data_IF_577765884319
#
_entry.id   IF_577765884319
#
_cell.length_a   1.000
_cell.length_b   1.000
_cell.length_c   1.000
_cell.angle_alpha   90.00
_cell.angle_beta   90.00
_cell.angle_gamma   90.00
#
_symmetry.space_group_name_H-M   'P 1'
#
loop_
_entity.id
_entity.type
_entity.pdbx_description
1 polymer ?
#
# COMPACT_ATOMS: atom_id res chain seq x y z
N UNK A 1 -1.95 3.33 35.22
CA UNK A 1 -2.35 4.75 37.27
C UNK A 1 -2.32 5.82 36.32
N UNK A 2 -1.23 5.95 35.50
CA UNK A 2 -1.26 7.73 35.35
C UNK A 2 -1.96 8.53 34.06
N UNK A 3 -2.75 7.34 33.44
CA UNK A 3 -4.14 7.81 32.46
C UNK A 3 -5.40 8.10 33.13
N UNK A 4 -5.90 7.70 34.30
CA UNK A 4 -6.79 7.49 35.14
C UNK A 4 -6.28 8.92 36.08
N UNK A 5 -4.90 9.15 36.60
CA UNK A 5 -4.78 10.04 37.53
C UNK A 5 -4.68 10.81 36.72
N UNK A 6 -4.52 11.24 35.29
CA UNK A 6 -4.26 12.43 34.60
C UNK A 6 -6.13 12.46 34.10
N UNK A 7 -6.63 11.53 33.61
CA UNK A 7 -8.05 11.96 33.66
C UNK A 7 -8.87 12.19 34.95
N UNK A 8 -9.18 12.37 35.96
CA UNK A 8 -9.17 12.89 36.97
C UNK A 8 -9.23 14.21 37.76
N UNK A 9 -8.05 14.59 37.06
CA UNK A 9 -7.62 16.49 37.38
C UNK A 9 -7.81 17.43 37.38
N UNK A 10 -9.10 17.80 36.78
CA UNK A 10 -9.49 19.10 36.53
C UNK A 10 -9.82 20.57 37.58
N UNK A 11 -8.28 20.62 37.63
CA UNK A 11 -8.43 22.20 37.95
C UNK A 11 -6.66 22.67 37.97
N UNK A 12 -6.79 24.25 37.57
CA UNK A 12 -5.76 24.99 37.75
C UNK A 12 -4.42 24.54 37.68
N UNK A 13 -3.53 23.78 39.52
CA UNK A 13 -3.28 23.33 40.35
C UNK A 13 -2.69 22.44 39.14
N UNK A 14 -3.66 20.73 38.43
CA UNK A 14 -2.93 19.96 37.60
C UNK A 14 -2.38 20.54 36.96
N UNK A 15 -2.58 21.75 35.75
CA UNK A 15 -1.39 22.33 34.88
C UNK A 15 -0.36 22.12 34.80
N UNK A 16 0.37 22.84 36.36
CA UNK A 16 1.87 22.56 36.32
C UNK A 16 2.12 21.23 37.03
N UNK A 17 1.66 20.26 37.16
CA UNK A 17 1.95 18.78 37.47
C UNK A 17 2.04 18.14 36.04
N UNK A 18 1.17 18.93 35.15
CA UNK A 18 1.31 18.00 33.87
C UNK A 18 2.01 18.49 33.31
N UNK A 19 2.71 19.96 33.24
CA UNK A 19 3.84 20.42 32.57
C UNK A 19 5.42 19.89 33.05
N UNK A 20 4.78 19.69 34.47
CA UNK A 20 6.25 19.20 34.89
C UNK A 20 7.02 17.90 35.04
N UNK A 21 5.92 16.88 34.92
CA UNK A 21 5.71 15.49 34.40
C UNK A 21 6.30 15.33 32.91
N UNK A 22 5.59 16.06 32.13
CA UNK A 22 6.30 16.03 30.93
C UNK A 22 7.95 16.77 30.50
N UNK A 23 8.37 17.77 31.24
CA UNK A 23 9.49 17.91 31.35
C UNK A 23 9.95 17.05 31.86
N UNK A 24 10.15 16.23 32.81
CA UNK A 24 10.56 15.56 33.28
C UNK A 24 10.84 14.05 32.32
N UNK A 25 10.00 13.44 32.12
CA UNK A 25 9.80 12.38 31.18
C UNK A 25 10.48 12.16 29.74
N UNK A 26 10.48 14.09 28.88
CA UNK A 26 11.44 14.72 27.64
C UNK A 26 12.40 14.41 28.28
N UNK A 27 12.93 14.95 29.39
CA UNK A 27 14.65 15.62 29.68
C UNK A 27 15.31 14.04 30.04
N UNK A 28 14.48 13.36 30.93
CA UNK A 28 15.48 12.16 31.36
C UNK A 28 14.84 10.76 30.98
N UNK A 29 13.62 10.55 31.07
CA UNK A 29 12.95 8.77 30.66
C UNK A 29 13.19 8.56 29.30
N UNK A 30 13.42 9.50 28.59
CA UNK A 30 13.47 9.04 26.94
C UNK A 30 14.85 8.79 26.60
N UNK A 31 15.59 9.09 27.42
CA UNK A 31 17.06 8.57 26.99
C UNK A 31 17.71 7.93 28.20
N UNK A 32 17.07 7.07 29.16
CA UNK A 32 17.14 6.19 29.91
C UNK A 32 17.59 5.01 29.99
N UNK A 33 18.99 4.69 30.62
CA UNK A 33 19.46 3.40 30.31
C UNK A 33 18.66 1.66 30.47
N UNK A 34 17.90 2.18 31.32
CA UNK A 34 16.72 0.94 31.16
C UNK A 34 15.32 1.11 29.99
N UNK A 35 15.65 0.11 29.33
CA UNK A 35 14.81 0.18 28.10
C UNK A 35 13.36 0.30 28.33
N UNK A 36 13.18 -0.27 29.75
CA UNK A 36 11.74 -0.41 30.41
C UNK A 36 11.51 1.06 31.11
N UNK A 37 11.93 1.43 31.28
CA UNK A 37 11.81 3.46 31.66
C UNK A 37 11.49 3.95 30.38
N UNK A 38 12.43 3.56 28.81
CA UNK A 38 12.33 4.33 28.07
C UNK A 38 10.55 3.99 27.47
N UNK A 39 10.55 2.59 27.40
CA UNK A 39 9.02 1.82 27.03
C UNK A 39 7.75 2.91 27.82
N UNK A 40 8.33 3.04 29.12
CA UNK A 40 7.45 4.00 30.18
C UNK A 40 7.16 5.16 29.61
N UNK A 41 8.03 6.03 29.45
CA UNK A 41 8.19 7.28 28.67
C UNK A 41 7.44 7.13 27.19
N UNK A 42 7.28 6.36 26.45
CA UNK A 42 6.56 6.63 25.41
C UNK A 42 5.70 6.22 25.65
N UNK A 43 4.58 5.75 26.44
CA UNK A 43 3.49 5.18 27.13
C UNK A 43 2.92 6.70 27.42
N UNK A 44 3.26 7.37 28.61
CA UNK A 44 3.45 8.52 28.69
C UNK A 44 3.55 9.51 28.07
N UNK A 45 3.99 9.59 27.01
CA UNK A 45 4.08 10.57 25.62
C UNK A 45 2.68 10.23 25.34
N UNK A 46 2.23 8.77 24.73
CA UNK A 46 0.61 8.63 24.28
C UNK A 46 0.00 9.03 24.83
N UNK A 47 -0.07 8.79 26.33
CA UNK A 47 -1.10 9.43 27.48
C UNK A 47 -1.47 10.70 27.26
N UNK A 48 -0.32 11.43 27.54
CA UNK A 48 -0.53 13.15 27.09
C UNK A 48 -1.23 13.55 25.52
N UNK A 49 -0.80 12.94 24.94
CA UNK A 49 -1.66 12.86 23.31
C UNK A 49 -3.19 12.18 23.37
N UNK A 50 -3.50 11.58 24.19
CA UNK A 50 -4.87 10.96 24.49
C UNK A 50 -5.65 11.89 25.37
N UNK A 51 -5.10 12.46 26.63
CA UNK A 51 -6.15 13.42 27.22
C UNK A 51 -6.07 14.85 26.78
N UNK A 52 -5.75 15.11 25.39
CA UNK A 52 -5.62 16.20 24.69
C UNK A 52 -4.46 17.58 25.08
N UNK A 53 -2.95 16.88 25.56
CA UNK A 53 -1.88 17.09 25.93
C UNK A 53 -2.26 18.83 26.69
N UNK A 54 -2.54 18.92 27.93
CA UNK A 54 -2.78 19.58 28.80
C UNK A 54 -1.29 20.72 29.08
N UNK A 55 -1.60 21.79 28.16
CA UNK A 55 -0.19 22.72 27.92
C UNK A 55 1.01 22.29 27.33
N UNK A 56 0.69 21.88 26.37
CA UNK A 56 1.63 21.32 25.50
C UNK A 56 1.40 22.34 23.88
N UNK A 57 2.19 23.26 23.47
CA UNK A 57 1.65 24.13 22.86
C UNK A 57 1.92 23.30 21.26
N UNK A 58 1.81 23.92 20.01
CA UNK A 58 2.61 23.19 18.82
C UNK A 58 3.58 23.17 18.58
N UNK A 59 4.93 23.80 19.21
CA UNK A 59 6.03 23.39 19.58
C UNK A 59 6.83 22.29 20.87
N UNK A 60 6.27 22.19 21.41
CA UNK A 60 6.36 20.64 22.26
C UNK A 60 5.85 19.82 21.77
N UNK A 61 4.60 19.55 21.02
CA UNK A 61 4.27 18.94 19.87
C UNK A 61 5.36 18.48 18.86
N UNK A 62 5.51 19.16 18.33
CA UNK A 62 6.83 18.94 17.39
C UNK A 62 8.07 18.36 18.13
N UNK A 63 8.36 18.69 18.87
CA UNK A 63 9.71 18.37 19.77
C UNK A 63 9.41 16.80 20.29
N UNK A 64 8.46 16.91 20.42
CA UNK A 64 7.56 15.02 21.16
C UNK A 64 8.13 14.55 20.26
N UNK A 65 7.09 14.64 18.48
CA UNK A 65 7.25 13.98 17.41
C UNK A 65 8.73 13.99 17.66
N UNK A 66 9.91 15.11 17.17
CA UNK A 66 11.04 14.66 16.50
C UNK A 66 12.09 13.26 17.83
N UNK A 67 11.31 13.79 19.32
CA UNK A 67 12.15 12.72 20.04
C UNK A 67 11.56 11.08 19.54
N UNK A 68 10.32 10.87 19.24
CA UNK A 68 9.87 9.84 18.88
C UNK A 68 10.34 8.96 17.63
N UNK A 69 10.99 9.76 16.87
CA UNK A 69 11.27 9.85 15.49
C UNK A 69 13.07 9.21 15.95
N UNK A 70 13.53 10.00 16.76
CA UNK A 70 14.82 9.53 16.97
C UNK A 70 14.76 8.36 17.69
N UNK A 71 14.02 7.54 18.78
CA UNK A 71 13.67 6.55 19.47
C UNK A 71 13.19 5.44 18.64
N UNK A 72 13.09 5.62 17.36
CA UNK A 72 13.25 4.43 16.19
C UNK A 72 14.12 4.04 15.80
N UNK A 73 15.19 4.55 16.29
CA UNK A 73 16.61 3.64 16.06
C UNK A 73 17.02 2.83 17.67
N UNK A 74 16.31 3.09 18.53
CA UNK A 74 16.60 2.41 19.70
C UNK A 74 16.88 0.68 19.05
N UNK A 75 18.24 0.14 19.96
CA UNK A 75 18.27 -1.11 19.75
C UNK A 75 17.00 -2.04 20.03
N UNK A 76 16.27 -1.83 20.81
CA UNK A 76 15.31 -2.46 21.35
C UNK A 76 13.78 -2.41 20.95
N UNK A 77 13.61 -3.93 20.48
CA UNK A 77 11.79 -3.64 19.03
C UNK A 77 11.06 -2.86 20.06
N UNK A 78 10.78 -3.45 21.14
CA UNK A 78 9.70 -2.58 21.94
C UNK A 78 9.29 -1.71 22.52
N UNK A 79 10.71 -1.45 22.62
CA UNK A 79 10.85 0.70 23.11
C UNK A 79 10.85 1.02 21.21
N UNK A 80 10.79 0.87 20.23
CA UNK A 80 10.80 1.00 19.26
C UNK A 80 9.03 1.48 18.72
N UNK A 81 8.55 -0.10 19.27
CA UNK A 81 7.13 -0.15 18.85
C UNK A 81 6.00 0.75 20.18
N UNK A 82 6.83 0.87 21.11
CA UNK A 82 6.13 2.03 22.18
C UNK A 82 6.21 3.45 21.23
N UNK A 83 7.34 3.78 20.96
CA UNK A 83 7.70 5.17 20.40
C UNK A 83 6.84 5.33 18.94
N UNK A 84 6.50 4.26 18.56
CA UNK A 84 6.10 4.27 17.20
C UNK A 84 4.37 5.00 17.57
N UNK A 85 3.74 4.27 18.58
CA UNK A 85 2.08 4.36 18.71
C UNK A 85 2.73 5.68 19.62
N UNK A 86 3.19 6.01 20.53
CA UNK A 86 3.53 7.36 20.94
C UNK A 86 3.33 8.46 19.86
N UNK A 87 4.30 8.23 18.39
CA UNK A 87 4.46 9.51 17.37
C UNK A 87 3.28 9.17 16.84
N UNK A 88 2.70 8.19 16.16
CA UNK A 88 1.46 8.45 15.93
C UNK A 88 0.21 9.29 16.44
N UNK A 89 0.00 9.20 18.04
CA UNK A 89 -0.70 9.74 19.08
C UNK A 89 -0.50 11.20 18.85
N UNK A 90 0.87 11.03 19.11
CA UNK A 90 1.21 13.18 18.60
C UNK A 90 1.11 13.75 17.59
N UNK A 91 0.85 13.18 16.52
CA UNK A 91 0.78 13.58 15.23
C UNK A 91 -0.88 13.79 15.04
N UNK A 92 -1.53 13.11 15.35
CA UNK A 92 -2.88 13.18 15.64
C UNK A 92 -3.41 14.05 16.43
N UNK A 93 -3.26 14.20 17.40
CA UNK A 93 -3.28 14.99 18.65
C UNK A 93 -2.85 16.67 17.88
N UNK A 94 -1.48 16.72 17.17
CA UNK A 94 -1.43 17.97 16.51
C UNK A 94 -2.41 18.40 15.09
N UNK A 95 -2.79 17.53 14.75
CA UNK A 95 -3.74 17.40 13.48
C UNK A 95 -4.82 18.17 14.11
N UNK A 96 -5.44 17.78 14.55
CA UNK A 96 -6.35 17.90 15.46
C UNK A 96 -7.06 18.94 16.65
N UNK A 97 -6.38 19.92 16.48
CA UNK A 97 -6.32 21.73 17.46
C UNK A 97 -7.20 21.58 18.28
N UNK A 98 -8.61 21.31 17.93
CA UNK A 98 -10.04 21.44 18.43
C UNK A 98 -10.05 20.55 19.72
N UNK A 99 -9.15 19.11 19.87
CA UNK A 99 -9.02 18.38 20.63
C UNK A 99 -8.21 18.73 21.84
N UNK A 100 -7.07 19.90 21.67
CA UNK A 100 -6.37 19.91 22.62
C UNK A 100 -6.97 20.54 24.23
N UNK A 101 -6.66 20.53 24.97
CA UNK A 101 -6.88 20.84 25.98
C UNK A 101 -6.68 22.30 26.37
N UNK A 102 -6.86 23.40 26.58
CA UNK A 102 -6.40 24.76 26.91
C UNK A 102 -6.32 24.82 28.37
N UNK A 103 -5.06 24.94 28.79
CA UNK A 103 -5.13 25.71 29.84
C UNK A 103 -5.85 26.75 30.05
N UNK A 104 -7.14 26.51 31.46
CA UNK A 104 -7.87 27.45 31.75
C UNK A 104 -7.17 28.64 32.50
N UNK A 105 -7.07 30.01 31.85
CA UNK A 105 -6.78 31.11 33.07
C UNK A 105 -7.30 31.90 32.09
N UNK A 106 -7.63 33.10 32.78
CA UNK A 106 -8.78 33.91 32.55
C UNK A 106 -7.86 35.14 31.21
N UNK A 107 -7.65 34.48 29.81
CA UNK A 107 -7.09 35.36 29.15
C UNK A 107 -7.23 34.59 27.57
N UNK A 108 -7.32 35.58 26.57
CA UNK A 108 -7.45 35.32 25.58
C UNK A 108 -5.84 34.66 24.80
N UNK A 109 -6.37 33.02 25.28
CA UNK A 109 -5.20 32.59 24.42
C UNK A 109 -5.42 32.05 22.74
N UNK A 110 -4.29 32.27 22.14
CA UNK A 110 -4.24 31.72 20.80
C UNK A 110 -4.95 30.57 20.78
N UNK A 111 -5.61 30.60 19.66
CA UNK A 111 -6.13 28.99 19.43
C UNK A 111 -4.82 28.16 18.92
N UNK A 112 -4.87 26.60 19.72
CA UNK A 112 -4.33 25.99 19.25
C UNK A 112 -4.39 26.01 17.75
N UNK A 113 -3.43 25.86 17.21
CA UNK A 113 -2.99 25.85 15.72
C UNK A 113 -2.78 24.43 14.90
N UNK A 114 -3.38 24.01 14.27
CA UNK A 114 -2.71 22.82 13.66
C UNK A 114 -1.02 22.44 12.72
N UNK A 115 -0.69 21.70 13.15
CA UNK A 115 0.57 21.17 12.70
C UNK A 115 0.61 21.31 11.74
N UNK A 116 0.91 22.18 11.05
CA UNK A 116 1.19 21.90 9.30
C UNK A 116 2.65 21.80 8.90
N UNK A 117 2.25 19.99 8.21
CA UNK A 117 3.51 19.93 7.89
C UNK A 117 4.15 18.51 8.58
N UNK A 118 3.33 18.35 9.51
CA UNK A 118 3.87 17.24 10.59
C UNK A 118 4.25 15.99 10.22
N UNK A 119 3.10 15.52 9.30
CA UNK A 119 3.50 14.31 8.33
C UNK A 119 4.45 14.33 7.47
N UNK A 120 4.93 15.13 6.78
CA UNK A 120 5.70 15.56 5.94
C UNK A 120 7.22 15.45 7.04
N UNK A 121 7.56 16.03 7.76
CA UNK A 121 8.49 16.29 8.83
C UNK A 121 8.89 15.02 9.65
N UNK A 122 7.90 14.45 9.84
CA UNK A 122 8.25 13.48 10.95
C UNK A 122 7.83 11.75 10.74
N UNK A 123 6.93 11.47 9.26
CA UNK A 123 7.23 10.70 8.79
C UNK A 123 7.55 10.24 7.34
N UNK A 124 7.18 11.23 6.18
CA UNK A 124 7.52 10.61 5.10
C UNK A 124 8.81 10.93 4.99
N UNK A 125 9.65 12.17 5.54
CA UNK A 125 10.96 12.70 4.90
C UNK A 125 11.57 11.22 5.86
N UNK A 126 11.84 11.33 6.95
CA UNK A 126 12.01 10.16 7.42
C UNK A 126 12.00 8.77 6.74
N UNK A 127 10.89 8.67 6.39
CA UNK A 127 10.62 6.98 5.58
C UNK A 127 11.68 7.35 4.58
N UNK A 128 11.79 8.33 3.74
CA UNK A 128 12.45 8.31 2.80
C UNK A 128 13.89 8.06 3.19
N UNK A 129 14.52 9.23 4.29
CA UNK A 129 15.80 9.16 4.39
C UNK A 129 16.52 7.80 5.24
N UNK A 130 15.33 7.13 5.28
CA UNK A 130 15.89 5.61 6.55
C UNK A 130 16.08 4.46 5.01
N UNK A 131 16.89 4.66 4.39
CA UNK A 131 17.39 3.52 3.54
C UNK A 131 18.37 3.25 3.87
N UNK A 132 19.01 1.78 2.98
CA UNK A 132 19.51 0.33 3.07
C UNK A 132 18.86 0.07 4.15
N UNK A 133 20.09 -1.58 4.30
CA UNK A 133 19.43 -2.99 5.52
C UNK A 133 19.58 -2.62 6.39
N UNK A 134 20.53 -1.70 6.87
CA UNK A 134 20.21 -0.75 8.47
C UNK A 134 19.52 0.06 9.16
N UNK A 135 18.36 0.76 8.37
CA UNK A 135 17.30 0.76 8.61
C UNK A 135 16.27 0.80 8.39
N UNK A 136 15.71 -0.63 8.21
CA UNK A 136 14.82 -1.42 8.26
C UNK A 136 13.64 -0.84 9.18
N UNK A 137 14.48 -1.20 10.62
CA UNK A 137 14.12 -0.92 11.59
C UNK A 137 13.24 0.40 11.96
N UNK A 138 13.82 1.11 11.99
CA UNK A 138 13.65 2.64 11.39
C UNK A 138 12.38 3.16 10.49
N UNK A 139 12.60 1.86 9.73
CA UNK A 139 10.84 2.58 8.57
C UNK A 139 9.84 1.23 9.06
N UNK A 140 10.18 0.52 9.66
CA UNK A 140 8.83 -0.29 10.36
C UNK A 140 8.21 0.75 11.61
N UNK A 141 9.18 0.92 12.60
CA UNK A 141 8.58 2.42 13.53
C UNK A 141 8.12 2.91 12.63
N UNK A 142 8.23 3.96 11.51
CA UNK A 142 7.69 5.14 10.90
C UNK A 142 6.16 4.45 10.54
N UNK A 143 6.43 3.09 9.58
CA UNK A 143 4.99 2.60 9.34
C UNK A 143 3.90 2.54 10.18
N UNK A 144 4.51 1.95 11.17
CA UNK A 144 3.49 1.45 12.72
C UNK A 144 3.42 3.12 13.22
N UNK A 145 3.72 4.24 13.64
CA UNK A 145 3.64 5.21 13.44
C UNK A 145 2.23 5.68 12.68
N UNK A 146 2.18 5.21 11.49
CA UNK A 146 1.50 6.19 10.63
C UNK A 146 0.33 5.32 10.35
N UNK A 147 0.18 3.64 10.83
CA UNK A 147 -1.12 2.98 11.20
C UNK A 147 -1.67 3.40 12.35
N UNK A 148 -1.03 4.07 13.69
CA UNK A 148 -1.28 4.21 14.51
C UNK A 148 -1.91 5.80 14.96
N UNK A 149 -1.10 6.67 13.80
CA UNK A 149 -1.94 8.36 13.78
C UNK A 149 -2.96 7.94 12.85
N UNK A 150 -3.12 7.15 11.49
CA UNK A 150 -4.51 6.77 10.82
C UNK A 150 -5.86 6.25 11.89
N UNK A 151 -5.52 5.56 12.72
CA UNK A 151 -6.36 4.69 13.69
C UNK A 151 -6.65 5.76 14.77
N UNK A 152 -5.73 6.82 15.01
CA UNK A 152 -6.27 8.08 16.01
C UNK A 152 -7.67 8.72 15.20
N UNK A 153 -7.01 9.25 14.19
CA UNK A 153 -7.97 9.77 13.40
C UNK A 153 -8.95 9.09 13.05
N UNK A 154 -9.27 7.75 12.83
CA UNK A 154 -10.72 7.56 12.61
C UNK A 154 -11.26 6.94 14.05
N UNK A 155 -10.51 6.42 15.00
CA UNK A 155 -11.19 5.81 16.39
C UNK A 155 -11.37 7.19 16.98
N UNK A 156 -10.57 7.76 17.69
CA UNK A 156 -10.65 8.59 18.50
C UNK A 156 -11.17 10.29 17.70
N UNK A 157 -10.76 10.42 17.30
CA UNK A 157 -11.30 11.99 16.41
C UNK A 157 -12.47 11.62 15.42
N UNK A 158 -12.94 10.12 15.18
CA UNK A 158 -14.19 10.15 14.20
C UNK A 158 -14.15 10.88 13.69
N UNK A 159 -13.08 11.15 12.46
CA UNK A 159 -13.06 11.77 11.39
C UNK A 159 -13.73 11.13 10.28
N UNK A 160 -14.49 11.29 9.27
CA UNK A 160 -14.93 10.49 8.20
C UNK A 160 -13.73 9.57 7.64
N UNK A 161 -13.81 8.35 7.12
CA UNK A 161 -13.13 7.63 6.68
C UNK A 161 -12.77 8.19 5.11
N UNK A 162 -13.74 8.51 4.50
CA UNK A 162 -13.37 9.42 3.13
C UNK A 162 -12.60 9.73 3.32
N UNK A 163 -11.91 10.64 4.23
CA UNK A 163 -10.36 11.98 4.13
C UNK A 163 -9.05 10.48 4.32
N UNK A 164 -9.33 9.53 4.60
CA UNK A 164 -8.55 8.31 4.40
C UNK A 164 -7.82 8.13 2.97
N UNK A 165 -8.39 8.55 1.96
CA UNK A 165 -7.77 8.99 0.62
C UNK A 165 -6.79 9.56 0.48
N UNK A 166 -7.14 10.83 0.98
CA UNK A 166 -5.69 11.62 0.83
C UNK A 166 -4.59 11.53 2.18
N UNK A 167 -4.84 10.76 2.35
CA UNK A 167 -3.65 10.04 3.58
C UNK A 167 -2.92 8.95 2.35
N UNK A 168 -3.87 7.85 1.76
CA UNK A 168 -3.04 7.05 1.07
C UNK A 168 -2.36 7.61 -0.09
N UNK A 169 -2.54 8.75 -0.79
CA UNK A 169 -2.04 9.68 -1.79
C UNK A 169 -0.80 9.96 -0.89
N UNK A 170 -0.72 10.70 -0.36
CA UNK A 170 0.98 10.56 0.64
C UNK A 170 1.84 9.59 0.61
N UNK A 171 0.68 8.76 1.30
CA UNK A 171 1.72 7.52 1.26
C UNK A 171 2.66 6.54 0.58
N UNK A 172 1.52 6.54 -0.56
CA UNK A 172 2.21 6.04 -1.74
C UNK A 172 3.23 7.39 -2.19
N UNK A 173 3.63 8.42 -2.21
CA UNK A 173 4.04 9.26 -3.02
C UNK A 173 5.49 9.32 -2.18
N UNK A 174 5.47 8.44 -0.66
CA UNK A 174 7.21 7.95 -0.50
C UNK A 174 8.03 6.94 -1.05
N UNK A 175 7.32 6.31 -1.96
CA UNK A 175 7.52 5.70 -3.05
C UNK A 175 7.76 6.25 -4.14
N UNK A 176 8.40 7.48 -4.36
CA UNK A 176 8.91 8.46 -5.56
C UNK A 176 10.35 8.30 -5.49
N UNK A 177 10.69 7.34 -5.56
CA UNK A 177 11.86 7.46 -6.39
C UNK A 177 12.57 6.22 -7.04
N UNK A 178 13.43 6.54 -7.74
CA UNK A 178 13.96 5.46 -8.97
C UNK A 178 14.11 4.53 -9.15
N UNK A 179 14.64 3.91 -7.51
CA UNK A 179 15.12 2.64 -7.92
C UNK A 179 13.77 1.78 -7.03
N UNK A 180 13.36 0.42 -7.27
CA UNK A 180 12.90 -0.32 -6.44
C UNK A 180 13.14 -0.70 -5.35
N UNK A 181 11.97 -0.59 -4.42
CA UNK A 181 12.67 -1.15 -2.57
C UNK A 181 11.76 -1.67 -2.28
N UNK A 182 11.75 -3.22 -2.05
CA UNK A 182 10.89 -4.41 -2.05
C UNK A 182 10.55 -4.07 -0.58
N UNK A 183 11.37 -3.93 0.59
CA UNK A 183 10.97 -3.25 1.98
C UNK A 183 10.14 -2.53 2.01
N UNK A 184 10.32 -1.10 1.44
CA UNK A 184 9.98 -0.42 1.20
C UNK A 184 8.28 -0.03 0.61
N UNK A 185 8.25 -0.67 -0.26
CA UNK A 185 7.02 -1.33 -1.01
C UNK A 185 5.96 -2.30 0.27
N UNK A 186 6.55 -3.35 1.08
CA UNK A 186 5.80 -3.93 1.74
C UNK A 186 5.05 -3.06 3.13
N UNK A 187 6.32 -2.13 3.67
CA UNK A 187 6.25 -1.28 4.21
C UNK A 187 4.86 -0.07 3.90
N UNK A 188 4.69 0.27 2.98
CA UNK A 188 3.24 0.80 2.51
C UNK A 188 2.35 0.46 2.48
N UNK A 189 2.29 -1.27 1.60
CA UNK A 189 1.33 -1.78 1.38
C UNK A 189 0.87 -2.33 2.92
N UNK A 190 1.43 -2.06 3.72
CA UNK A 190 1.20 -2.12 5.34
C UNK A 190 0.32 -1.49 5.47
N UNK A 191 1.03 -0.15 5.59
CA UNK A 191 -0.33 1.07 5.66
C UNK A 191 -1.78 1.43 5.03
N UNK A 192 -1.88 1.38 3.82
CA UNK A 192 -2.58 1.11 3.57
C UNK A 192 -3.33 0.04 2.98
N UNK A 193 -3.11 -1.04 3.63
CA UNK A 193 -3.91 -2.23 3.82
C UNK A 193 -4.49 -1.90 5.79
N UNK A 194 -3.60 -1.44 6.65
CA UNK A 194 -4.16 -1.76 7.74
C UNK A 194 -4.64 -0.45 8.37
N UNK A 195 -4.35 0.57 8.09
CA UNK A 195 -4.38 1.91 8.49
C UNK A 195 -5.25 2.60 7.46
N UNK A 196 -5.41 2.29 6.16
CA UNK A 196 -6.64 3.04 5.01
C UNK A 196 -7.89 1.86 5.28
N UNK A 197 -7.21 0.56 3.67
CA UNK A 197 -8.54 -0.33 3.80
C UNK A 197 -8.84 -0.55 4.71
N UNK A 198 -8.71 -1.54 5.41
CA UNK A 198 -9.24 -1.88 6.55
C UNK A 198 -10.22 -0.64 8.12
N UNK A 199 -9.89 0.46 7.39
CA UNK A 199 -10.40 1.56 8.06
C UNK A 199 -12.00 2.19 7.17
N UNK A 200 -12.09 1.53 6.10
CA UNK A 200 -12.79 2.07 5.48
C UNK A 200 -14.21 1.64 5.83
N UNK A 201 -14.94 1.67 5.48
CA UNK A 201 -16.60 1.17 5.39
C UNK A 201 -17.09 0.90 3.67
N UNK A 202 -17.98 -0.30 3.82
CA UNK A 202 -18.25 -0.85 2.28
C UNK A 202 -18.15 0.48 0.98
N UNK A 203 -19.17 1.08 1.25
CA UNK A 203 -19.19 2.28 0.28
C UNK A 203 -17.79 3.24 -0.19
N UNK A 204 -16.76 3.76 1.44
CA UNK A 204 -15.77 4.26 0.38
C UNK A 204 -14.91 3.40 0.18
N UNK A 205 -15.08 2.16 0.97
CA UNK A 205 -14.12 1.11 -0.33
C UNK A 205 -14.67 0.94 -1.51
N UNK A 206 -15.83 0.83 -2.12
CA UNK A 206 -16.36 1.34 -3.87
C UNK A 206 -15.11 2.66 -4.16
N UNK A 207 -15.80 3.72 -3.54
CA UNK A 207 -15.21 4.62 -4.04
C UNK A 207 -13.42 4.74 -3.88
N UNK A 208 -12.88 4.55 -2.93
CA UNK A 208 -11.83 4.25 -3.29
C UNK A 208 -10.82 3.55 -3.95
N UNK A 209 -11.43 2.43 -4.74
CA UNK A 209 -11.19 1.55 -5.74
C UNK A 209 -11.24 1.93 -7.23
N UNK A 210 -12.29 3.16 -7.39
CA UNK A 210 -12.30 4.03 -8.37
C UNK A 210 -11.07 5.01 -8.49
N UNK A 211 -10.87 5.32 -6.96
CA UNK A 211 -9.54 6.50 -6.89
C UNK A 211 -8.48 5.87 -7.52
N UNK A 212 -7.96 4.92 -6.81
CA UNK A 212 -7.21 4.15 -7.46
C UNK A 212 -6.96 3.40 -9.20
N UNK A 213 -8.06 2.94 -9.12
CA UNK A 213 -8.09 3.35 -10.84
C UNK A 213 -7.87 4.26 -11.46
N UNK A 214 -7.91 5.47 -11.00
CA UNK A 214 -7.81 6.79 -12.23
C UNK A 214 -6.15 7.28 -11.64
N UNK A 215 -5.99 6.31 -10.52
CA UNK A 215 -4.42 6.94 -10.30
C UNK A 215 -3.17 5.82 -11.12
N UNK A 216 -4.26 4.99 -11.76
CA UNK A 216 -3.04 4.04 -12.41
C UNK A 216 -3.08 5.14 -13.81
N UNK A 217 -3.81 5.63 -14.47
CA UNK A 217 -4.14 6.22 -15.35
C UNK A 217 -2.76 7.64 -15.63
N UNK A 218 -2.68 7.79 -14.38
CA UNK A 218 -1.60 9.02 -14.43
C UNK A 218 0.13 8.79 -14.67
N UNK A 219 0.60 9.46 -15.87
CA UNK A 219 1.29 9.60 -16.02
C UNK A 219 2.85 10.12 -14.82
N UNK A 220 2.18 10.80 -13.98
CA UNK A 220 3.06 11.22 -12.84
C UNK A 220 3.28 10.33 -12.13
N UNK A 221 2.43 9.42 -11.86
CA UNK A 221 2.96 7.79 -11.06
C UNK A 221 3.85 7.52 -11.00
N UNK A 222 4.65 6.87 -10.50
CA UNK A 222 6.13 5.88 -10.43
C UNK A 222 5.82 5.03 -10.47
N UNK A 223 6.71 3.57 -10.89
CA UNK A 223 6.23 2.59 -11.14
C UNK A 223 6.24 2.27 -9.40
N UNK A 224 6.57 2.43 -9.48
CA UNK A 224 6.58 1.48 -7.23
C UNK A 224 5.26 2.09 -6.59
N UNK A 225 4.69 3.59 -7.17
CA UNK A 225 3.53 3.69 -6.93
C UNK A 225 2.34 3.33 -7.45
N UNK A 226 2.55 2.79 -8.87
CA UNK A 226 1.61 2.33 -9.53
C UNK A 226 1.24 -0.02 -9.00
N UNK A 227 2.66 0.11 -8.74
CA UNK A 227 2.42 -1.39 -7.63
C UNK A 227 1.65 -1.20 -6.92
N UNK A 228 1.94 -0.41 -5.92
CA UNK A 228 1.23 0.15 -4.54
C UNK A 228 -0.06 0.27 -4.91
N UNK A 229 -0.76 0.95 -5.69
CA UNK A 229 -2.01 1.12 -6.21
C UNK A 229 -2.75 -0.46 -6.41
N UNK A 230 -2.35 -1.11 -7.57
CA UNK A 230 -2.75 -1.93 -8.18
C UNK A 230 -2.44 -3.56 -6.54
N UNK A 231 -1.69 -3.51 -5.99
CA UNK A 231 -1.75 -4.27 -4.66
C UNK A 231 -3.46 -3.63 -3.90
N UNK A 232 -2.98 -2.28 -3.83
CA UNK A 232 -3.98 -2.14 -2.83
C UNK A 232 -5.91 -2.30 -2.98
N UNK A 233 -5.41 -2.20 -4.84
CA UNK A 233 -7.22 -2.59 -5.62
C UNK A 233 -7.50 -3.67 -5.37
N UNK A 234 -5.95 -5.01 -5.68
CA UNK A 234 -6.70 -5.82 -5.64
C UNK A 234 -6.65 -6.79 -3.98
N UNK A 235 -6.56 -5.71 -2.98
CA UNK A 235 -6.52 -6.16 -1.84
C UNK A 235 -8.45 -5.45 -1.25
N UNK A 236 -8.67 -4.51 -1.90
CA UNK A 236 -9.88 -4.01 -1.65
C UNK A 236 -10.79 -4.51 -2.95
N UNK A 237 -10.48 -5.01 -3.52
CA UNK A 237 -11.96 -6.00 -4.42
C UNK A 237 -11.93 -7.14 -3.61
N UNK A 238 -10.99 -7.57 -2.82
CA UNK A 238 -11.48 -8.67 -1.93
C UNK A 238 -12.05 -8.88 -0.88
N UNK A 239 -11.61 -7.33 -0.12
CA UNK A 239 -12.74 -7.39 1.17
C UNK A 239 -14.04 -6.65 0.43
N UNK A 240 -14.30 -5.95 -0.42
CA UNK A 240 -15.87 -5.77 -0.97
C UNK A 240 -16.54 -6.96 -1.81
N UNK A 241 -15.70 -8.04 -2.16
CA UNK A 241 -16.03 -9.18 -3.07
C UNK A 241 -16.87 -8.96 -3.76
N UNK A 242 -17.00 -7.88 -4.45
CA UNK A 242 -17.48 -7.64 -5.68
C UNK A 242 -16.65 -6.46 -6.49
N UNK A 243 -16.49 -6.35 -7.78
CA UNK A 243 -16.45 -5.00 -8.81
C UNK A 243 -17.04 -3.80 -9.44
N UNK A 244 -16.94 -2.82 -8.51
CA UNK A 244 -17.77 -1.61 -8.31
C UNK A 244 -17.86 -1.19 -10.06
N UNK A 245 -19.45 -1.30 -10.59
CA UNK A 245 -19.23 -0.88 -11.82
C UNK A 245 -18.68 0.53 -12.49
N UNK A 246 -18.72 1.41 -11.64
CA UNK A 246 -17.50 2.99 -12.33
C UNK A 246 -16.17 2.47 -12.11
N UNK A 247 -15.79 1.72 -11.59
CA UNK A 247 -14.40 0.98 -12.07
C UNK A 247 -13.98 0.51 -13.16
N UNK A 248 -15.62 -0.21 -13.96
CA UNK A 248 -15.03 -1.02 -15.32
C UNK A 248 -15.82 0.16 -15.86
N UNK A 249 -15.86 1.72 -15.76
CA UNK A 249 -15.83 2.42 -16.97
C UNK A 249 -14.04 2.80 -17.18
N UNK A 250 -13.48 2.83 -16.06
CA UNK A 250 -12.05 3.67 -16.31
C UNK A 250 -10.95 1.91 -16.35
N UNK A 251 -11.25 0.83 -16.03
CA UNK A 251 -10.37 -0.56 -16.49
C UNK A 251 -10.30 -0.79 -17.40
N UNK A 252 -10.60 -0.73 -18.62
CA UNK A 252 -10.06 -0.94 -19.95
C UNK A 252 -9.29 -0.20 -20.58
N UNK A 253 -9.14 1.28 -19.81
CA UNK A 253 -7.74 2.46 -20.22
C UNK A 253 -6.85 1.71 -19.00
N UNK A 254 -6.95 1.83 -17.83
CA UNK A 254 -5.93 0.87 -17.11
C UNK A 254 -5.04 -0.62 -17.45
N UNK A 255 -5.69 -0.93 -17.79
CA UNK A 255 -5.08 -2.31 -18.65
C UNK A 255 -4.32 -2.55 -19.34
N UNK A 256 -4.96 -1.68 -20.40
CA UNK A 256 -3.80 -1.19 -21.87
C UNK A 256 -2.69 -0.33 -21.12
N UNK A 257 -3.03 0.93 -19.96
CA UNK A 257 -1.63 1.30 -19.81
C UNK A 257 -0.62 0.43 -19.18
N UNK A 258 -1.38 -0.19 -18.30
CA UNK A 258 -0.75 -0.86 -16.93
C UNK A 258 0.17 -2.16 -17.56
N UNK A 259 -0.30 -3.08 -18.87
CA UNK A 259 0.52 -3.76 -19.32
C UNK A 259 1.07 -3.54 -20.80
N UNK A 260 1.07 -2.40 -21.46
CA UNK A 260 2.27 -1.91 -22.06
C UNK A 260 3.26 -1.70 -21.26
N UNK A 261 3.14 -1.33 -19.99
CA UNK A 261 4.25 -0.63 -18.93
C UNK A 261 5.65 -0.99 -18.94
N UNK A 262 6.53 -0.24 -19.61
CA UNK A 262 8.24 -0.39 -19.35
C UNK A 262 8.86 -1.43 -18.20
N UNK A 263 7.92 -1.31 -16.74
CA UNK A 263 8.55 -1.82 -15.62
C UNK A 263 8.03 -3.42 -15.67
N UNK A 264 8.63 -4.24 -15.87
CA UNK A 264 8.12 -5.41 -15.68
C UNK A 264 7.34 -5.85 -14.68
N UNK A 265 7.70 -5.39 -13.27
CA UNK A 265 6.94 -5.16 -11.74
C UNK A 265 5.81 -4.91 -12.17
N UNK A 266 5.24 -3.64 -12.99
CA UNK A 266 3.71 -3.19 -13.08
C UNK A 266 3.29 -4.18 -13.53
N UNK A 267 3.57 -4.70 -14.98
CA UNK A 267 2.88 -5.72 -15.65
C UNK A 267 2.59 -7.12 -14.83
N UNK A 268 3.66 -7.67 -13.99
CA UNK A 268 3.04 -8.87 -12.71
C UNK A 268 1.89 -8.40 -12.14
N UNK A 269 2.03 -7.48 -11.62
CA UNK A 269 0.96 -6.88 -10.59
C UNK A 269 -0.36 -6.95 -11.58
N UNK A 270 -0.29 -6.37 -12.57
CA UNK A 270 -1.31 -5.80 -13.36
C UNK A 270 -2.10 -6.82 -13.74
N UNK A 271 -1.74 -8.20 -14.08
CA UNK A 271 -2.11 -9.79 -14.36
C UNK A 271 -2.22 -10.07 -12.99
N UNK A 272 -1.51 -10.08 -11.82
CA UNK A 272 -2.49 -10.28 -10.89
C UNK A 272 -3.68 -9.81 -10.19
N UNK A 273 -3.50 -8.25 -10.47
CA UNK A 273 -4.84 -7.48 -9.91
C UNK A 273 -6.26 -8.19 -10.81
N UNK A 274 -6.09 -8.37 -12.38
CA UNK A 274 -6.74 -8.59 -13.19
C UNK A 274 -7.54 -10.49 -13.12
N UNK A 275 -6.25 -10.97 -12.62
CA UNK A 275 -6.65 -12.28 -12.11
C UNK A 275 -7.84 -12.26 -10.24
N UNK A 276 -7.55 -11.22 -9.55
CA UNK A 276 -8.43 -11.34 -8.61
C UNK A 276 -9.80 -10.42 -8.62
N UNK A 277 -9.52 -9.32 -9.88
CA UNK A 277 -10.95 -9.22 -10.46
C UNK A 277 -11.78 -10.06 -11.25
N UNK A 278 -11.35 -11.13 -11.84
CA UNK A 278 -11.32 -12.77 -12.21
C UNK A 278 -12.04 -13.26 -11.26
N UNK A 279 -11.46 -13.60 -10.20
CA UNK A 279 -11.94 -14.45 -8.97
C UNK A 279 -12.91 -13.42 -8.04
N UNK A 280 -13.49 -12.53 -8.27
CA UNK A 280 -14.26 -11.88 -7.73
C UNK A 280 -15.70 -11.37 -8.71
N UNK A 281 -15.10 -11.09 -9.70
CA UNK A 281 -16.31 -11.04 -10.72
C UNK A 281 -16.18 -12.16 -12.04
N UNK A 282 -16.44 -13.39 -11.67
CA UNK A 282 -16.13 -14.72 -12.70
C UNK A 282 -17.14 -14.02 -14.21
N UNK A 283 -17.86 -13.27 -14.81
CA UNK A 283 -18.18 -13.35 -15.72
C UNK A 283 -17.56 -12.49 -16.46
N UNK A 284 -16.35 -11.50 -16.34
CA UNK A 284 -15.45 -10.68 -16.93
C UNK A 284 -14.41 -11.76 -17.48
N UNK A 285 -13.95 -13.20 -17.52
CA UNK A 285 -13.12 -14.10 -17.55
C UNK A 285 -13.19 -14.54 -19.09
N UNK A 286 -14.34 -14.88 -19.74
CA UNK A 286 -14.85 -15.33 -20.99
C UNK A 286 -14.12 -14.15 -21.50
N UNK A 287 -14.55 -13.00 -21.78
CA UNK A 287 -13.68 -11.59 -22.10
C UNK A 287 -12.54 -11.38 -21.92
N UNK A 288 -11.32 -11.26 -20.94
CA UNK A 288 -10.37 -11.03 -20.64
C UNK A 288 -9.60 -12.07 -21.08
N UNK A 289 -9.80 -13.35 -21.51
CA UNK A 289 -9.37 -14.49 -21.86
C UNK A 289 -9.05 -14.35 -23.34
N UNK A 290 -10.75 -13.82 -23.95
CA UNK A 290 -10.53 -14.20 -25.17
C UNK A 290 -9.69 -12.85 -25.93
N UNK A 291 -10.06 -11.69 -25.48
CA UNK A 291 -9.40 -10.19 -25.57
C UNK A 291 -7.50 -10.84 -25.56
N UNK A 292 -7.48 -11.32 -24.56
CA UNK A 292 -6.15 -11.80 -24.42
C UNK A 292 -5.64 -12.52 -24.84
N UNK A 293 -6.12 -13.81 -25.78
CA UNK A 293 -5.51 -14.76 -26.36
C UNK A 293 -5.45 -14.03 -28.11
N UNK A 294 -6.33 -12.86 -28.62
CA UNK A 294 -6.65 -12.62 -29.58
C UNK A 294 -5.43 -11.39 -29.93
N UNK A 295 -4.99 -10.65 -28.79
CA UNK A 295 -4.22 -9.30 -28.71
C UNK A 295 -2.92 -10.47 -28.85
N UNK A 296 -2.66 -11.38 -28.44
CA UNK A 296 -1.55 -11.71 -28.23
C UNK A 296 -1.19 -12.44 -29.77
N UNK A 297 -2.01 -13.27 -29.84
CA UNK A 297 -1.66 -13.64 -31.41
C UNK A 297 -1.25 -12.59 -32.61
N UNK A 298 -2.09 -11.33 -32.42
CA UNK A 298 -2.01 -10.80 -33.14
C UNK A 298 -0.35 -9.72 -33.11
N UNK A 299 -0.06 -9.59 -31.68
CA UNK A 299 0.97 -8.68 -31.24
C UNK A 299 2.35 -10.22 -31.98
N UNK A 300 2.42 -11.24 -31.48
CA UNK A 300 3.21 -12.12 -32.03
C UNK A 300 3.57 -12.04 -33.73
N UNK A 301 2.63 -12.17 -34.55
CA UNK A 301 2.25 -11.39 -36.05
C UNK A 301 2.98 -10.34 -36.52
N UNK A 302 2.84 -9.12 -35.49
CA UNK A 302 3.24 -7.36 -35.72
C UNK A 302 4.62 -7.64 -35.69
N UNK A 303 5.06 -7.87 -34.47
CA UNK A 303 6.34 -7.33 -33.91
C UNK A 303 7.71 -8.30 -34.48
N UNK A 304 7.49 -9.00 -35.18
CA UNK A 304 8.10 -9.91 -35.84
C UNK A 304 8.99 -8.46 -37.12
N UNK A 305 8.02 -7.76 -37.54
CA UNK A 305 8.17 -6.64 -38.53
C UNK A 305 8.65 -5.32 -37.85
N UNK A 306 8.76 -5.28 -36.57
CA UNK A 306 8.51 -4.16 -35.84
C UNK A 306 9.97 -2.95 -35.89
N UNK A 307 10.09 -1.83 -36.25
CA UNK A 307 10.85 -0.96 -35.60
C UNK A 307 10.71 -0.43 -34.90
N UNK A 308 12.37 0.33 -34.32
CA UNK A 308 12.50 1.95 -33.06
C UNK A 308 11.65 1.09 -31.89
N UNK A 309 11.19 2.94 -31.31
CA UNK A 309 10.57 2.53 -30.52
C UNK A 309 9.21 2.18 -30.27
N UNK A 310 8.61 2.06 -30.92
CA UNK A 310 7.37 1.33 -31.50
C UNK A 310 7.57 0.08 -30.94
N UNK A 311 8.38 -1.07 -31.67
CA UNK A 311 8.82 -2.10 -31.07
C UNK A 311 8.84 -2.49 -29.81
N UNK A 312 9.60 -1.52 -28.88
CA UNK A 312 9.63 -1.76 -27.48
C UNK A 312 8.48 -2.07 -26.99
N UNK A 313 7.35 -0.83 -27.23
CA UNK A 313 6.59 -0.63 -26.40
C UNK A 313 5.17 -2.15 -26.99
N UNK A 314 5.32 -2.42 -27.83
CA UNK A 314 4.85 -3.81 -28.62
C UNK A 314 5.20 -4.98 -27.88
N UNK A 315 6.67 -5.40 -27.55
CA UNK A 315 7.07 -6.20 -26.57
C UNK A 315 6.60 -6.36 -25.51
N UNK A 316 6.54 -4.80 -24.88
CA UNK A 316 6.13 -4.57 -22.98
C UNK A 316 4.95 -5.36 -23.30
N UNK A 317 3.88 -4.86 -24.21
CA UNK A 317 2.60 -5.08 -24.36
C UNK A 317 2.27 -7.26 -24.40
N UNK A 318 2.87 -7.58 -25.41
CA UNK A 318 3.53 -8.87 -25.58
C UNK A 318 3.65 -8.89 -24.21
N UNK A 319 4.77 -9.18 -23.60
CA UNK A 319 4.71 -9.56 -22.25
C UNK A 319 3.80 -9.77 -21.14
N UNK A 320 3.13 -8.16 -21.22
CA UNK A 320 2.27 -8.25 -20.39
C UNK A 320 0.79 -9.08 -20.67
N UNK A 321 0.38 -9.08 -22.00
CA UNK A 321 -0.56 -9.72 -22.04
C UNK A 321 -0.41 -11.00 -22.31
N UNK A 322 0.93 -11.75 -22.36
CA UNK A 322 1.27 -12.70 -21.93
C UNK A 322 1.17 -13.15 -20.26
N UNK A 323 1.48 -12.53 -19.67
CA UNK A 323 1.07 -12.71 -18.01
C UNK A 323 0.07 -12.98 -17.73
N UNK A 324 -0.92 -12.11 -18.05
CA UNK A 324 -2.26 -11.61 -17.76
C UNK A 324 -3.00 -13.09 -18.46
N UNK A 325 -2.60 -13.38 -19.43
CA UNK A 325 -3.54 -14.93 -19.24
C UNK A 325 -2.94 -16.04 -18.99
N UNK A 326 -1.53 -16.10 -18.72
CA UNK A 326 -1.30 -16.41 -17.54
C UNK A 326 -1.59 -17.19 -16.66
N UNK A 327 -1.71 -15.34 -15.82
CA UNK A 327 -2.32 -15.63 -14.87
C UNK A 327 -3.61 -15.93 -14.84
N UNK A 328 -4.33 -16.04 -15.30
CA UNK A 328 -5.71 -16.46 -16.15
C UNK A 328 -6.12 -18.16 -15.62
N UNK A 329 -5.00 -18.56 -16.70
CA UNK A 329 -4.81 -19.96 -17.17
C UNK A 329 -4.68 -20.47 -15.60
N UNK A 330 -3.74 -20.10 -14.94
CA UNK A 330 -3.28 -21.17 -13.46
C UNK A 330 -4.62 -20.98 -12.66
N UNK A 331 -5.04 -20.06 -12.67
CA UNK A 331 -6.11 -19.35 -11.91
C UNK A 331 -7.72 -20.50 -12.55
N UNK A 332 -7.95 -20.53 -13.62
CA UNK A 332 -9.29 -21.22 -14.10
C UNK A 332 -9.40 -22.43 -13.68
N UNK A 333 -8.97 -23.55 -13.61
CA UNK A 333 -9.76 -24.44 -12.78
C UNK A 333 -10.50 -24.01 -11.32
N UNK A 334 -9.94 -23.32 -10.77
CA UNK A 334 -10.47 -22.89 -9.40
C UNK A 334 -11.32 -21.41 -9.44
N UNK A 335 -11.76 -21.39 -11.22
CA UNK A 335 -13.29 -20.60 -10.80
C UNK A 335 -14.70 -21.31 -10.80
N UNK A 336 -15.10 -20.49 -10.12
CA UNK A 336 -16.86 -21.15 -9.91
C UNK A 336 -17.79 -21.46 -10.74
N UNK A 337 -17.62 -20.68 -12.13
CA UNK A 337 -17.86 -21.10 -13.48
C UNK A 337 -17.14 -21.88 -14.63
N UNK A 338 -16.59 -22.66 -14.08
CA UNK A 338 -15.74 -23.89 -14.24
C UNK A 338 -14.39 -23.10 -15.88
N UNK A 339 -14.15 -24.45 -15.88
CA UNK A 339 -12.90 -24.31 -16.80
C UNK A 339 -12.73 -24.28 -18.27
N UNK A 340 -12.99 -22.79 -19.52
CA UNK A 340 -13.52 -23.44 -20.77
C UNK A 340 -12.48 -24.44 -21.19
N UNK A 341 -13.45 -25.45 -21.91
CA UNK A 341 -12.69 -26.81 -22.50
C UNK A 341 -11.52 -26.48 -24.02
N UNK A 342 -12.00 -25.22 -24.25
CA UNK A 342 -10.90 -25.35 -25.49
C UNK A 342 -9.65 -24.42 -25.27
N UNK A 343 -10.04 -24.00 -23.70
CA UNK A 343 -8.65 -22.70 -23.13
C UNK A 343 -7.25 -23.56 -23.36
N UNK A 344 -7.08 -24.45 -22.73
CA UNK A 344 -6.16 -25.58 -22.50
C UNK A 344 -5.36 -25.67 -23.92
N UNK A 345 -5.93 -26.26 -24.68
CA UNK A 345 -5.61 -26.39 -26.28
C UNK A 345 -5.44 -24.86 -27.12
N UNK A 346 -6.07 -24.01 -27.31
CA UNK A 346 -5.88 -22.87 -27.82
C UNK A 346 -4.32 -22.38 -27.02
N UNK A 347 -4.04 -22.20 -25.57
CA UNK A 347 -3.19 -21.59 -24.97
C UNK A 347 -2.11 -22.38 -25.66
N UNK A 348 -2.30 -23.98 -25.46
CA UNK A 348 -0.96 -25.00 -26.06
C UNK A 348 -0.66 -24.54 -27.33
N UNK A 349 -1.26 -24.67 -28.32
CA UNK A 349 -0.72 -24.30 -29.43
C UNK A 349 -0.17 -22.73 -29.60
N UNK A 350 -0.76 -21.73 -29.12
CA UNK A 350 -0.02 -20.42 -29.21
C UNK A 350 0.96 -20.46 -28.35
N UNK A 351 1.52 -21.23 -27.49
CA UNK A 351 2.83 -21.41 -26.76
C UNK A 351 3.84 -21.74 -27.58
N UNK A 352 3.62 -22.93 -27.90
CA UNK A 352 4.01 -23.96 -28.92
C UNK A 352 4.43 -23.06 -30.55
N UNK A 353 3.71 -22.00 -31.08
CA UNK A 353 4.37 -21.23 -32.35
C UNK A 353 5.25 -20.45 -31.70
N UNK A 354 4.85 -19.72 -30.15
CA UNK A 354 6.01 -18.55 -29.90
C UNK A 354 7.49 -19.39 -29.19
N UNK A 355 7.21 -20.79 -29.37
CA UNK A 355 8.48 -21.55 -28.80
C UNK A 355 9.36 -22.00 -30.19
N UNK A 356 8.62 -22.53 -31.04
CA UNK A 356 8.88 -23.18 -32.11
C UNK A 356 9.30 -22.70 -33.57
N UNK A 357 8.22 -21.58 -33.36
CA UNK A 357 8.57 -20.63 -34.54
C UNK A 357 9.94 -19.79 -34.85
N UNK A 358 10.50 -19.02 -35.80
CA UNK A 358 11.77 -18.44 -36.00
C UNK A 358 11.08 -17.60 -35.91
N UNK A 359 11.53 -16.11 -34.85
CA UNK A 359 11.23 -15.05 -35.28
C UNK A 359 12.48 -14.12 -35.79
N UNK A 360 11.91 -13.23 -36.94
CA UNK A 360 13.77 -12.58 -38.05
C UNK A 360 14.04 -11.49 -36.49
N UNK A 361 13.60 -10.98 -35.86
CA UNK A 361 13.59 -10.18 -34.77
C UNK A 361 14.01 -10.96 -33.27
N UNK A 362 15.63 -10.56 -33.46
CA UNK A 362 15.85 -11.24 -32.30
C UNK A 362 16.07 -10.67 -30.29
N UNK A 363 15.45 -10.00 -30.68
CA UNK A 363 14.80 -8.96 -29.64
C UNK A 363 13.52 -9.54 -29.26
N UNK A 364 12.79 -9.73 -30.20
CA UNK A 364 11.45 -10.13 -30.28
C UNK A 364 11.21 -11.89 -29.99
N UNK A 365 12.56 -12.71 -30.76
CA UNK A 365 12.40 -13.70 -30.43
C UNK A 365 12.78 -14.15 -28.85
N UNK A 366 13.48 -13.42 -28.21
CA UNK A 366 13.60 -13.21 -26.61
C UNK A 366 12.36 -13.08 -25.99
N UNK A 367 11.69 -12.27 -26.10
CA UNK A 367 9.93 -11.76 -25.23
C UNK A 367 8.99 -12.97 -25.78
N UNK A 368 9.08 -13.31 -27.05
CA UNK A 368 8.16 -14.63 -27.65
C UNK A 368 8.84 -15.48 -27.05
N UNK A 369 9.77 -15.97 -26.77
CA UNK A 369 10.02 -17.38 -25.83
C UNK A 369 9.68 -17.47 -24.36
N UNK A 370 9.71 -16.54 -24.10
CA UNK A 370 9.64 -15.85 -22.44
C UNK A 370 7.95 -15.54 -22.24
N UNK A 371 7.18 -15.37 -23.32
CA UNK A 371 5.83 -15.42 -23.37
C UNK A 371 5.79 -16.94 -23.53
N UNK A 372 6.11 -17.31 -24.46
CA UNK A 372 5.53 -19.27 -24.68
C UNK A 372 5.53 -20.08 -23.25
N UNK A 373 7.02 -19.65 -23.01
CA UNK A 373 7.66 -20.56 -21.52
C UNK A 373 6.37 -19.80 -20.35
N UNK A 374 6.05 -19.20 -20.28
CA UNK A 374 4.86 -18.69 -19.14
C UNK A 374 3.27 -18.94 -19.81
N UNK A 375 3.65 -19.12 -20.55
CA UNK A 375 2.07 -19.57 -20.98
C UNK A 375 2.17 -21.34 -20.44
N UNK A 376 3.30 -22.08 -21.25
CA UNK A 376 3.39 -23.45 -20.59
C UNK A 376 3.06 -23.82 -19.45
N UNK A 377 3.62 -22.75 -18.36
CA UNK A 377 4.38 -23.32 -17.08
C UNK A 377 2.66 -22.84 -16.79
N UNK A 378 1.79 -21.87 -17.12
CA UNK A 378 0.44 -21.60 -16.64
C UNK A 378 -0.17 -22.80 -16.95
N UNK A 379 -0.16 -23.37 -18.01
CA UNK A 379 -0.62 -24.47 -17.94
C UNK A 379 -0.65 -25.98 -17.29
N UNK A 380 0.96 -26.16 -16.81
CA UNK A 380 1.16 -27.17 -16.33
C UNK A 380 0.56 -27.08 -15.00
N UNK A 381 0.51 -25.75 -14.58
CA UNK A 381 0.09 -25.66 -12.98
C UNK A 381 -1.25 -25.54 -12.75
N UNK A 382 -2.12 -25.73 -13.85
CA UNK A 382 -3.31 -25.58 -14.00
C UNK A 382 -3.75 -27.45 -13.68
N UNK A 383 -2.67 -27.88 -14.40
CA UNK A 383 -3.48 -29.60 -14.87
C UNK A 383 -3.37 -30.05 -13.32
N UNK A 384 -2.59 -29.44 -12.19
CA UNK A 384 -2.94 -30.30 -10.73
C UNK A 384 -3.79 -29.85 -10.15
N UNK A 385 -5.21 -30.57 -9.76
CA UNK A 385 -5.34 -31.78 -8.48
C UNK A 385 -6.41 -32.60 -9.01
N UNK A 386 -7.04 -32.75 -10.29
CA UNK A 386 -7.71 -33.74 -10.60
C UNK A 386 -7.58 -34.78 -11.59
N UNK A 387 -6.22 -34.50 -12.55
CA UNK A 387 -6.42 -34.98 -13.40
C UNK A 387 -5.12 -36.55 -13.52
N UNK A 388 -4.84 -36.99 -12.19
CA UNK A 388 -4.22 -38.08 -11.63
C UNK A 388 -5.33 -39.12 -11.57
N UNK A 389 -6.36 -38.88 -11.71
CA UNK A 389 -7.60 -40.05 -11.82
C UNK A 389 -7.69 -40.19 -13.39
N UNK A 390 -7.71 -40.17 -14.21
CA UNK A 390 -8.83 -39.84 -15.20
C UNK A 390 -7.79 -40.31 -16.46
N UNK A 391 -6.21 -40.75 -15.79
CA UNK A 391 -5.34 -41.64 -16.56
C UNK A 391 -4.98 -42.91 -16.50
N UNK A 392 -5.71 -43.45 -15.00
CA UNK A 392 -5.68 -44.67 -15.00
C UNK A 392 -7.16 -45.51 -14.79
N UNK A 393 -8.24 -45.11 -15.49
CA UNK A 393 -9.40 -45.85 -15.71
C UNK A 393 -9.65 -45.67 -17.04
#
# INVERSE_FOLDING_TARGET
>A
MLQKALEGSGGNATSSAYNEAFRLITRFAIGDKSFVVRIAAAHCLKAFASIGGPGLGAGELDNSAAHCVKALEDPVSSVRDAFAEALGSLLALGMNPEAQVQSGGKGSFPSAKKLEGCLQRHLSLPFSRANGPRSKDVRMGITLSWVSFLQAIRLRYLRPDTELQNYALQVMEMLNTDAFDAHAQACILYILRVGVTDQMTEPTQRDFSVFLGKQLESITVSPSMKIAALCTLSYTLKTLGEVPAELKEVFDKVVDVATSHSSHLVRIETALTLRVLAEVDPTCVGGLISYGMTTLSALRDNVSFGKGSDLKVELDLLHGQATVLASLVSFSPKLPLGYPARLPKSVLELSRKMLTESSRNPMAATVEKEAGWLLLSSLLSAMTKQVYNHFYE
#
